data_IF_400011507862
#
_entry.id   IF_400011507862
#
_cell.length_a   1.000
_cell.length_b   1.000
_cell.length_c   1.000
_cell.angle_alpha   90.00
_cell.angle_beta   90.00
_cell.angle_gamma   90.00
#
_symmetry.space_group_name_H-M   'P 1'
#
loop_
_entity.id
_entity.type
_entity.pdbx_description
1 polymer ?
#
# COMPACT_ATOMS: atom_id res chain seq x y z
N UNK A 1 23.47 -10.75 -12.17
CA UNK A 1 24.56 -10.69 -13.38
C UNK A 1 23.43 -11.16 -14.56
N UNK A 2 23.71 -10.31 -15.25
CA UNK A 2 23.35 -11.31 -16.76
C UNK A 2 22.29 -12.37 -17.28
N UNK A 3 20.94 -11.94 -17.58
CA UNK A 3 20.10 -12.43 -18.60
C UNK A 3 19.21 -11.87 -19.20
N UNK A 4 18.70 -10.38 -19.18
CA UNK A 4 17.68 -10.03 -19.33
C UNK A 4 17.69 -8.75 -19.94
N UNK A 5 18.45 -8.55 -21.08
CA UNK A 5 18.76 -7.48 -22.52
C UNK A 5 19.13 -8.08 -24.01
N UNK A 6 18.98 -9.66 -24.25
CA UNK A 6 19.08 -10.14 -25.54
C UNK A 6 18.13 -10.61 -25.87
N UNK A 7 16.55 -10.05 -26.36
CA UNK A 7 16.02 -10.08 -26.97
C UNK A 7 15.33 -8.45 -27.64
N UNK A 8 16.33 -7.34 -27.86
CA UNK A 8 16.59 -6.39 -28.50
C UNK A 8 17.13 -6.59 -29.76
N UNK A 9 16.63 -7.27 -30.86
CA UNK A 9 16.43 -6.98 -32.12
C UNK A 9 16.03 -7.48 -33.50
N UNK A 10 15.54 -8.95 -32.84
CA UNK A 10 15.17 -10.52 -34.14
C UNK A 10 13.50 -10.32 -34.04
N UNK A 11 12.83 -8.93 -33.79
CA UNK A 11 11.41 -9.03 -33.88
C UNK A 11 10.57 -8.31 -34.47
N UNK A 12 11.41 -7.63 -35.59
CA UNK A 12 10.89 -7.02 -36.51
C UNK A 12 10.01 -7.24 -37.61
N UNK A 13 10.20 -8.12 -38.10
CA UNK A 13 9.58 -9.21 -39.49
C UNK A 13 9.07 -9.68 -39.33
N UNK A 14 8.18 -10.47 -38.56
CA UNK A 14 7.02 -11.53 -38.60
C UNK A 14 5.74 -11.36 -38.46
N UNK A 15 5.10 -10.44 -38.20
CA UNK A 15 3.56 -10.39 -37.57
C UNK A 15 2.78 -9.69 -38.58
N UNK A 16 3.24 -10.00 -39.80
CA UNK A 16 2.22 -9.57 -41.57
C UNK A 16 1.52 -10.44 -42.07
N UNK A 17 1.24 -11.59 -40.84
CA UNK A 17 0.17 -12.39 -41.70
C UNK A 17 -1.51 -12.51 -40.53
N UNK A 18 -2.07 -11.94 -41.20
CA UNK A 18 -3.95 -11.72 -40.46
C UNK A 18 -4.54 -11.68 -39.30
N UNK A 19 -5.04 -10.20 -39.22
CA UNK A 19 -5.65 -9.80 -38.05
C UNK A 19 -6.81 -10.89 -37.75
N UNK A 20 -7.15 -11.76 -36.75
CA UNK A 20 -7.81 -12.00 -36.53
C UNK A 20 -8.57 -11.16 -34.69
N UNK A 21 -9.15 -10.74 -35.27
CA UNK A 21 -10.51 -9.52 -34.29
C UNK A 21 -9.97 -9.77 -33.03
N UNK A 22 -9.58 -8.31 -32.14
CA UNK A 22 -9.69 -8.12 -30.72
C UNK A 22 -8.74 -8.84 -29.78
N UNK A 23 -7.96 -9.25 -30.61
CA UNK A 23 -6.68 -9.46 -29.18
C UNK A 23 -5.77 -8.35 -28.92
N UNK A 24 -6.00 -7.19 -28.20
CA UNK A 24 -4.72 -6.38 -27.86
C UNK A 24 -4.38 -7.15 -26.87
N UNK A 25 -3.10 -7.91 -27.60
CA UNK A 25 -2.26 -8.59 -26.12
C UNK A 25 -1.90 -7.80 -25.08
N UNK A 26 -0.92 -8.03 -24.12
CA UNK A 26 -0.36 -7.52 -23.05
C UNK A 26 0.96 -6.84 -23.40
N UNK A 27 1.23 -7.26 -24.80
CA UNK A 27 2.61 -6.72 -25.77
C UNK A 27 2.20 -5.28 -26.03
N UNK A 28 0.87 -4.83 -26.79
CA UNK A 28 0.67 -3.77 -27.56
C UNK A 28 0.55 -2.62 -26.00
N UNK A 29 -0.31 -3.14 -25.24
CA UNK A 29 -0.69 -1.96 -24.01
C UNK A 29 0.13 -2.06 -23.04
N UNK A 30 0.74 -3.26 -23.00
CA UNK A 30 1.90 -2.82 -22.13
C UNK A 30 3.04 -2.43 -22.32
N UNK A 31 3.51 -2.49 -23.26
CA UNK A 31 4.78 -1.53 -24.26
C UNK A 31 4.80 -0.20 -24.23
N UNK A 32 3.16 0.41 -24.44
CA UNK A 32 2.76 1.72 -24.28
C UNK A 32 2.89 2.20 -22.94
N UNK A 33 2.50 1.34 -22.14
CA UNK A 33 2.45 1.96 -20.62
C UNK A 33 4.10 1.77 -19.78
N UNK A 34 5.02 0.83 -20.30
CA UNK A 34 6.35 1.19 -19.73
C UNK A 34 7.29 1.90 -21.38
N UNK A 35 6.90 2.36 -22.27
CA UNK A 35 7.53 2.58 -23.12
C UNK A 35 8.36 3.96 -22.26
N UNK A 36 7.70 4.27 -21.85
CA UNK A 36 8.04 5.96 -21.44
C UNK A 36 9.58 5.65 -19.99
N UNK A 37 9.21 4.48 -19.36
CA UNK A 37 10.72 4.35 -18.64
C UNK A 37 11.62 4.31 -18.86
N UNK A 38 12.68 5.13 -18.10
CA UNK A 38 13.76 5.25 -18.40
C UNK A 38 14.59 3.89 -18.36
N UNK A 39 15.59 3.75 -19.57
CA UNK A 39 16.55 2.92 -19.80
C UNK A 39 17.40 2.93 -18.70
N UNK A 40 18.23 2.08 -18.30
CA UNK A 40 17.95 0.33 -18.51
C UNK A 40 16.61 -0.13 -18.28
N UNK A 41 15.45 0.68 -17.96
CA UNK A 41 13.95 -0.05 -17.06
C UNK A 41 14.42 -1.45 -16.63
N UNK A 42 15.40 -0.94 -15.66
CA UNK A 42 15.82 -1.94 -14.97
C UNK A 42 14.45 -1.82 -13.89
N UNK A 43 14.65 -2.70 -12.42
CA UNK A 43 13.75 -2.91 -11.19
C UNK A 43 13.46 -1.20 -10.65
N UNK A 44 15.12 -0.42 -11.11
CA UNK A 44 14.83 0.90 -10.03
C UNK A 44 14.27 1.84 -11.00
N UNK A 45 14.19 2.19 -12.19
CA UNK A 45 13.71 2.88 -12.92
C UNK A 45 12.47 2.38 -13.31
N UNK A 46 11.51 1.47 -13.20
CA UNK A 46 10.14 0.68 -13.31
C UNK A 46 9.75 1.32 -11.78
N UNK A 47 10.09 1.21 -10.75
CA UNK A 47 9.78 1.43 -9.19
C UNK A 47 9.88 3.39 -9.61
N UNK A 48 10.81 3.97 -9.99
CA UNK A 48 10.63 4.91 -9.86
C UNK A 48 9.80 5.67 -10.54
N UNK A 49 9.33 5.01 -11.78
CA UNK A 49 8.01 5.65 -12.83
C UNK A 49 6.67 5.26 -12.54
N UNK A 50 6.21 4.31 -11.41
CA UNK A 50 5.39 4.17 -11.30
C UNK A 50 5.00 4.76 -9.25
N UNK A 51 6.06 4.93 -8.69
CA UNK A 51 6.00 5.24 -7.10
C UNK A 51 6.64 6.31 -6.85
N UNK A 52 6.56 6.82 -5.76
CA UNK A 52 6.95 8.00 -5.14
C UNK A 52 7.97 7.70 -4.34
N UNK A 53 9.31 7.62 -4.78
CA UNK A 53 10.67 7.77 -3.98
C UNK A 53 10.81 9.01 -2.55
N UNK A 54 10.30 8.30 -1.64
CA UNK A 54 10.23 9.43 -0.62
C UNK A 54 8.74 9.87 -0.57
N UNK A 55 7.93 9.25 -0.37
CA UNK A 55 6.59 9.37 -0.30
C UNK A 55 5.78 10.47 -1.44
N UNK A 56 4.37 10.55 -1.73
CA UNK A 56 3.46 10.79 -2.56
C UNK A 56 3.26 12.08 -1.98
N UNK A 57 3.28 12.71 -1.30
CA UNK A 57 2.44 14.16 -0.39
C UNK A 57 3.20 15.38 -1.39
N UNK A 58 4.47 14.62 -1.37
CA UNK A 58 5.56 16.25 -2.04
C UNK A 58 5.75 15.82 -3.37
N UNK A 59 5.20 14.57 -4.24
CA UNK A 59 5.51 13.98 -4.87
C UNK A 59 4.40 15.17 -6.44
N UNK A 60 5.12 15.95 -6.82
CA UNK A 60 4.34 16.50 -8.19
C UNK A 60 3.58 15.55 -9.17
N UNK A 61 4.21 14.48 -9.25
CA UNK A 61 3.93 13.94 -10.50
C UNK A 61 3.06 12.51 -9.65
N UNK A 62 2.54 12.40 -8.28
CA UNK A 62 1.53 11.25 -7.83
C UNK A 62 0.27 11.06 -8.22
N UNK A 63 -0.56 11.86 -8.98
CA UNK A 63 -2.07 11.41 -9.53
C UNK A 63 -1.35 10.83 -10.38
N UNK A 64 -0.50 11.18 -11.57
CA UNK A 64 0.22 10.57 -12.81
C UNK A 64 0.40 9.12 -12.19
N UNK A 65 0.84 9.09 -10.98
CA UNK A 65 2.25 7.72 -11.42
C UNK A 65 0.56 6.85 -10.48
N UNK A 66 -0.19 7.07 -9.94
CA UNK A 66 -1.50 6.65 -9.64
C UNK A 66 -2.35 6.32 -10.39
N UNK A 67 -2.52 6.81 -11.27
CA UNK A 67 -3.36 6.74 -12.62
C UNK A 67 -2.41 5.53 -13.24
N UNK A 68 -0.92 5.65 -13.44
CA UNK A 68 0.26 4.78 -14.30
C UNK A 68 -0.53 3.21 -13.65
N UNK A 69 -0.15 3.31 -11.99
CA UNK A 69 -0.58 2.30 -11.23
C UNK A 69 -1.66 1.42 -11.38
N UNK A 70 -2.62 2.02 -11.26
CA UNK A 70 -4.03 1.83 -12.13
C UNK A 70 -4.20 1.32 -13.14
N UNK A 71 -3.65 1.57 -13.91
CA UNK A 71 -3.35 1.28 -15.60
C UNK A 71 -2.70 0.10 -15.66
N UNK A 72 -1.77 -0.33 -15.14
CA UNK A 72 -1.14 -1.51 -14.49
C UNK A 72 -1.43 -2.56 -14.26
N UNK A 73 -2.27 -2.69 -12.93
CA UNK A 73 -3.10 -3.40 -12.68
C UNK A 73 -4.04 -3.62 -13.26
N UNK A 74 -4.91 -2.86 -13.83
CA UNK A 74 -6.08 -3.51 -15.17
C UNK A 74 -5.66 -4.44 -16.02
N UNK A 75 -4.09 -3.90 -16.57
CA UNK A 75 -3.79 -4.47 -17.75
C UNK A 75 -3.27 -6.06 -17.08
N UNK A 76 -2.44 -5.77 -16.14
CA UNK A 76 -1.96 -7.04 -15.66
C UNK A 76 -3.07 -8.44 -15.10
N UNK A 77 -3.85 -7.73 -14.81
CA UNK A 77 -5.58 -8.50 -14.08
C UNK A 77 -6.37 -8.94 -15.48
N UNK A 78 -6.13 -7.94 -16.77
CA UNK A 78 -6.63 -8.67 -17.94
C UNK A 78 -6.15 -9.79 -18.43
N UNK A 79 -4.68 -9.76 -18.72
CA UNK A 79 -3.80 -10.59 -19.55
C UNK A 79 -3.95 -11.67 -18.86
N UNK A 80 -3.72 -11.97 -17.67
CA UNK A 80 -4.27 -13.14 -17.00
C UNK A 80 -5.51 -13.76 -16.96
N UNK A 81 -6.21 -13.27 -16.76
CA UNK A 81 -7.95 -13.79 -16.95
C UNK A 81 -7.70 -14.40 -18.40
N UNK A 82 -7.42 -13.54 -19.60
CA UNK A 82 -7.65 -14.08 -21.53
C UNK A 82 -6.44 -15.39 -21.40
N UNK A 83 -5.30 -14.94 -20.55
CA UNK A 83 -4.62 -16.75 -20.90
C UNK A 83 -5.10 -17.77 -20.19
N UNK A 84 -5.50 -17.46 -18.87
CA UNK A 84 -6.63 -18.69 -18.19
C UNK A 84 -7.37 -19.07 -19.28
N UNK A 85 -8.43 -18.34 -19.98
CA UNK A 85 -9.57 -18.55 -20.91
C UNK A 85 -8.72 -19.49 -22.31
N UNK A 86 -7.69 -19.47 -22.69
CA UNK A 86 -6.71 -19.49 -23.87
C UNK A 86 -6.39 -20.96 -23.03
N UNK A 87 -5.84 -20.62 -21.70
CA UNK A 87 -5.38 -22.74 -21.35
C UNK A 87 -6.30 -23.44 -20.82
N UNK A 88 -7.28 -22.85 -20.72
CA UNK A 88 -9.08 -24.17 -20.08
C UNK A 88 -9.14 -24.73 -21.52
N UNK A 89 -8.90 -24.26 -22.54
CA UNK A 89 -9.16 -24.53 -24.37
C UNK A 89 -8.50 -24.58 -25.30
N UNK A 90 -7.22 -24.53 -25.06
CA UNK A 90 -6.11 -25.02 -25.86
C UNK A 90 -6.46 -24.70 -27.34
N UNK A 91 -7.29 -26.00 -27.66
CA UNK A 91 -7.75 -26.13 -28.85
C UNK A 91 -8.63 -24.92 -29.81
N UNK A 92 -9.85 -24.92 -28.65
CA UNK A 92 -10.36 -23.45 -29.40
C UNK A 92 -10.00 -22.47 -29.09
N UNK A 93 -8.79 -21.83 -28.85
CA UNK A 93 -7.95 -20.57 -28.55
C UNK A 93 -7.51 -20.65 -30.05
N UNK A 94 -7.35 -21.53 -30.67
CA UNK A 94 -6.41 -21.68 -31.85
C UNK A 94 -5.03 -21.22 -31.44
N UNK A 95 -4.07 -21.55 -29.94
CA UNK A 95 -2.79 -21.34 -29.94
C UNK A 95 -2.34 -22.62 -29.66
N UNK A 96 -1.01 -22.87 -30.14
CA UNK A 96 -0.10 -23.78 -29.73
C UNK A 96 0.60 -23.83 -28.75
N UNK A 97 1.35 -25.00 -27.86
CA UNK A 97 1.75 -25.04 -26.74
C UNK A 97 2.69 -24.16 -26.48
N UNK A 98 3.66 -24.03 -27.48
CA UNK A 98 4.96 -22.95 -27.48
C UNK A 98 4.61 -21.60 -27.28
N UNK A 99 3.17 -21.64 -28.40
CA UNK A 99 2.44 -20.05 -27.60
C UNK A 99 2.00 -19.95 -26.49
N UNK A 100 1.24 -21.50 -26.12
CA UNK A 100 0.70 -21.23 -24.43
C UNK A 100 1.76 -20.55 -23.54
N UNK A 101 2.87 -21.83 -23.84
CA UNK A 101 4.16 -21.77 -22.66
C UNK A 101 4.82 -19.98 -22.82
N UNK A 102 4.87 -19.57 -24.08
CA UNK A 102 5.06 -18.19 -23.99
C UNK A 102 4.47 -17.33 -23.35
N UNK A 103 3.03 -17.40 -23.61
CA UNK A 103 2.06 -16.23 -22.89
C UNK A 103 2.19 -16.47 -21.53
N UNK A 104 2.26 -17.86 -20.84
CA UNK A 104 2.73 -18.07 -19.30
C UNK A 104 3.74 -17.43 -18.68
N UNK A 105 4.74 -16.87 -19.27
CA UNK A 105 6.09 -16.56 -18.48
C UNK A 105 5.84 -15.35 -18.89
N UNK A 106 4.97 -14.58 -19.94
CA UNK A 106 4.82 -13.15 -20.14
C UNK A 106 3.75 -12.41 -18.84
N UNK A 107 2.91 -13.18 -18.87
CA UNK A 107 1.82 -13.14 -18.33
C UNK A 107 2.68 -13.15 -16.12
N UNK A 108 3.55 -14.53 -16.25
CA UNK A 108 3.86 -14.41 -14.63
C UNK A 108 4.88 -13.19 -14.49
N UNK A 109 6.02 -12.68 -15.38
CA UNK A 109 6.44 -11.05 -15.84
C UNK A 109 5.15 -9.70 -15.31
N UNK A 110 4.26 -10.16 -16.06
CA UNK A 110 3.15 -8.86 -15.49
C UNK A 110 2.43 -8.89 -14.65
N UNK A 111 2.10 -10.07 -13.93
CA UNK A 111 2.14 -10.28 -12.37
C UNK A 111 2.92 -9.88 -11.42
N UNK A 112 4.57 -10.48 -11.73
CA UNK A 112 5.29 -10.32 -11.17
C UNK A 112 5.70 -8.43 -10.65
N UNK A 113 5.49 -7.58 -12.15
CA UNK A 113 5.67 -6.66 -12.05
C UNK A 113 4.52 -5.55 -11.25
N UNK A 114 3.35 -5.94 -11.63
CA UNK A 114 2.20 -5.30 -10.54
C UNK A 114 2.65 -5.83 -9.36
N UNK A 115 3.04 -6.99 -8.80
CA UNK A 115 2.75 -7.02 -7.47
C UNK A 115 4.33 -5.69 -7.03
N UNK A 116 5.82 -6.18 -7.21
CA UNK A 116 6.42 -5.02 -7.21
C UNK A 116 6.14 -3.78 -7.27
N UNK A 117 5.27 -3.37 -7.90
CA UNK A 117 5.21 -1.60 -7.91
C UNK A 117 3.93 -1.71 -7.05
N UNK A 118 2.68 -2.64 -6.87
CA UNK A 118 2.12 -2.38 -5.10
C UNK A 118 2.88 -2.65 -4.14
N UNK A 119 3.38 -3.38 -3.78
CA UNK A 119 4.68 -3.34 -2.81
C UNK A 119 5.28 -2.54 -2.63
N UNK A 120 6.05 -1.87 -3.55
CA UNK A 120 6.72 -0.72 -3.62
C UNK A 120 5.86 0.78 -3.10
N UNK A 121 4.61 1.11 -4.07
CA UNK A 121 3.81 2.23 -3.97
C UNK A 121 3.26 2.12 -2.54
N UNK A 122 3.20 0.88 -1.75
CA UNK A 122 2.53 0.43 -0.65
C UNK A 122 0.87 0.78 -0.99
N UNK A 123 0.54 0.39 -1.99
CA UNK A 123 -0.83 0.34 -2.20
C UNK A 123 -1.45 -1.02 -1.82
N UNK A 124 -0.26 -1.93 -1.64
CA UNK A 124 -0.61 -3.54 -0.24
C UNK A 124 -1.31 -3.36 0.43
N UNK A 125 -2.04 -3.04 0.95
CA UNK A 125 -2.75 -2.78 2.15
C UNK A 125 -3.88 -4.46 2.27
N UNK A 126 -4.15 -4.67 1.17
CA UNK A 126 -4.67 -6.11 1.43
C UNK A 126 -4.36 -7.05 0.47
N UNK A 127 -3.85 -8.10 0.43
CA UNK A 127 -3.44 -8.78 -0.63
C UNK A 127 -5.17 -10.23 -0.80
N UNK A 128 -5.94 -10.07 0.26
CA UNK A 128 -7.21 -10.91 0.47
C UNK A 128 -8.02 -10.25 -0.95
N UNK A 129 -7.85 -9.13 -1.43
CA UNK A 129 -8.52 -8.74 -2.58
C UNK A 129 -8.76 -9.48 -3.90
N UNK A 130 -7.39 -10.41 -4.12
CA UNK A 130 -7.66 -10.76 -5.21
C UNK A 130 -9.03 -11.71 -5.95
N UNK A 131 -9.57 -11.22 -6.58
CA UNK A 131 -10.83 -11.60 -7.33
C UNK A 131 -10.92 -13.14 -7.02
N UNK A 132 -11.41 -13.94 -6.46
CA UNK A 132 -10.85 -15.38 -6.27
C UNK A 132 -10.98 -16.23 -7.54
N UNK A 133 -11.67 -15.92 -8.57
CA UNK A 133 -11.01 -16.35 -9.81
C UNK A 133 -9.21 -16.07 -10.05
N UNK A 134 -8.45 -14.78 -10.30
CA UNK A 134 -7.74 -14.36 -10.42
C UNK A 134 -6.72 -15.30 -9.17
N UNK A 135 -7.07 -15.61 -8.37
CA UNK A 135 -6.16 -16.36 -6.95
C UNK A 135 -6.39 -17.67 -7.82
N UNK A 136 -7.49 -18.19 -8.13
CA UNK A 136 -7.57 -19.47 -9.10
C UNK A 136 -6.51 -20.16 -10.16
N UNK A 137 -6.41 -18.87 -10.87
CA UNK A 137 -5.80 -18.79 -12.02
C UNK A 137 -3.99 -18.84 -11.55
N UNK A 138 -3.97 -17.92 -11.11
CA UNK A 138 -2.28 -17.85 -10.57
C UNK A 138 -2.17 -19.58 -10.02
N UNK A 139 -2.67 -20.47 -8.64
CA UNK A 139 -2.47 -21.14 -8.49
C UNK A 139 -2.42 -22.83 -9.07
N UNK A 140 -3.43 -22.22 -10.16
CA UNK A 140 -3.60 -23.75 -11.35
C UNK A 140 -2.95 -23.22 -12.68
N UNK A 141 -2.12 -22.44 -12.94
CA UNK A 141 -2.10 -22.20 -14.28
C UNK A 141 -0.66 -21.11 -14.52
N UNK A 142 0.25 -21.37 -13.10
CA UNK A 142 0.97 -19.80 -13.36
C UNK A 142 1.94 -21.26 -12.66
N UNK A 143 1.58 -20.64 -11.02
CA UNK A 143 2.72 -21.71 -9.99
C UNK A 143 2.55 -23.43 -10.27
N UNK A 144 1.71 -23.69 -11.12
CA UNK A 144 2.01 -25.27 -11.04
C UNK A 144 3.50 -26.42 -11.24
N UNK A 145 4.05 -25.72 -12.24
CA UNK A 145 5.55 -26.04 -11.76
C UNK A 145 6.51 -25.41 -11.30
N UNK A 146 7.20 -25.90 -10.65
CA UNK A 146 8.23 -25.46 -9.92
C UNK A 146 9.24 -24.61 -10.24
N UNK A 147 9.00 -23.52 -10.02
CA UNK A 147 9.65 -22.10 -10.42
C UNK A 147 9.39 -21.26 -9.40
N UNK A 148 10.77 -20.97 -8.67
CA UNK A 148 11.21 -20.54 -7.23
C UNK A 148 10.40 -19.42 -6.81
N UNK A 149 9.95 -19.73 -6.20
CA UNK A 149 8.59 -19.47 -5.23
C UNK A 149 8.85 -17.91 -5.14
N UNK A 150 8.12 -17.30 -6.32
CA UNK A 150 7.95 -15.70 -6.41
C UNK A 150 6.97 -15.73 -4.97
N UNK A 151 7.18 -14.69 -4.47
CA UNK A 151 6.68 -14.33 -2.83
C UNK A 151 6.06 -15.17 -1.48
N UNK A 152 7.59 -15.32 -1.15
CA UNK A 152 7.18 -15.60 0.35
C UNK A 152 6.39 -14.70 1.29
N UNK A 153 5.94 -14.00 0.56
CA UNK A 153 5.02 -12.83 1.44
C UNK A 153 2.98 -13.07 1.28
N UNK A 154 3.01 -14.13 0.54
CA UNK A 154 1.82 -14.60 0.64
C UNK A 154 0.91 -14.77 1.54
N UNK A 155 1.63 -14.70 2.92
CA UNK A 155 1.30 -14.94 3.84
C UNK A 155 1.56 -13.77 5.21
N UNK A 156 2.30 -12.83 4.92
CA UNK A 156 2.73 -11.84 5.71
C UNK A 156 3.08 -10.66 5.39
N UNK A 157 2.73 -9.34 5.49
CA UNK A 157 2.61 -8.30 5.06
C UNK A 157 4.12 -7.59 4.82
N UNK A 158 4.61 -6.58 4.54
CA UNK A 158 5.74 -5.89 4.27
C UNK A 158 6.48 -5.31 6.23
N UNK A 159 5.19 -4.69 6.18
CA UNK A 159 4.81 -3.72 8.15
C UNK A 159 5.16 -4.86 8.97
N UNK A 160 4.66 -6.34 8.39
CA UNK A 160 4.29 -7.08 9.41
C UNK A 160 5.64 -8.26 9.90
N UNK A 161 6.41 -8.18 8.48
CA UNK A 161 7.48 -8.59 8.51
C UNK A 161 8.71 -7.86 9.02
N UNK A 162 8.70 -6.70 9.26
CA UNK A 162 9.42 -5.76 9.56
C UNK A 162 9.59 -5.25 11.41
N UNK A 163 7.87 -5.31 11.49
CA UNK A 163 7.58 -5.43 13.24
C UNK A 163 8.20 -6.50 13.55
N UNK A 164 8.01 -7.37 12.91
CA UNK A 164 8.31 -8.94 13.84
C UNK A 164 10.13 -9.13 14.26
N UNK A 165 10.70 -9.06 12.70
CA UNK A 165 11.77 -9.37 12.85
C UNK A 165 12.71 -8.36 13.26
N UNK A 166 12.55 -6.63 12.65
CA UNK A 166 13.36 -5.73 12.34
C UNK A 166 14.35 -5.96 11.81
N UNK A 167 15.61 -5.74 12.97
CA UNK A 167 17.22 -5.98 11.72
C UNK A 167 16.92 -6.80 11.12
N UNK A 168 16.53 -8.14 11.69
CA UNK A 168 16.77 -9.66 11.74
C UNK A 168 15.76 -9.95 9.89
N UNK A 169 15.28 -8.99 9.70
CA UNK A 169 14.52 -8.96 8.39
C UNK A 169 15.33 -9.05 7.02
N UNK A 170 16.55 -8.23 7.14
CA UNK A 170 17.20 -8.09 5.83
C UNK A 170 17.30 -8.53 5.11
N UNK A 171 17.03 -9.64 4.99
CA UNK A 171 17.72 -11.01 4.14
C UNK A 171 16.59 -11.78 3.63
N UNK A 172 15.14 -11.58 4.79
CA UNK A 172 13.93 -12.24 4.06
C UNK A 172 13.37 -10.81 3.37
N UNK A 173 13.70 -9.64 3.27
CA UNK A 173 13.26 -8.48 2.67
C UNK A 173 14.24 -8.62 1.15
N UNK A 174 15.35 -8.53 1.21
CA UNK A 174 16.12 -8.54 0.21
C UNK A 174 15.85 -9.87 -1.06
N UNK A 175 15.77 -10.90 -0.41
CA UNK A 175 14.86 -11.96 -1.14
C UNK A 175 13.52 -11.78 -1.56
N UNK A 176 12.55 -11.13 -1.05
CA UNK A 176 11.05 -11.18 -1.21
C UNK A 176 11.07 -9.55 -2.41
N UNK A 177 11.74 -8.94 -2.00
CA UNK A 177 12.00 -7.64 -3.13
C UNK A 177 12.73 -8.01 -3.85
N UNK A 178 13.95 -8.73 -4.26
CA UNK A 178 14.77 -9.04 -5.65
C UNK A 178 15.19 -7.76 -5.67
N UNK A 179 15.43 -6.91 -4.95
CA UNK A 179 15.74 -5.09 -5.40
C UNK A 179 17.09 -5.06 -4.25
N UNK A 180 17.75 -3.61 -4.40
CA UNK A 180 18.62 -2.80 -3.88
C UNK A 180 17.83 -2.89 -2.31
N UNK A 181 18.78 -2.07 -1.36
CA UNK A 181 18.69 -1.62 -0.03
C UNK A 181 17.43 -0.84 0.45
N UNK A 182 18.16 -0.06 -1.46
CA UNK A 182 17.24 0.97 -1.04
C UNK A 182 16.27 1.03 -1.51
N UNK A 183 15.20 0.71 -2.45
CA UNK A 183 14.15 0.51 -2.58
C UNK A 183 13.31 -0.54 -1.85
N UNK A 184 13.76 -1.53 -0.93
CA UNK A 184 13.74 -2.24 0.26
C UNK A 184 13.02 -0.91 1.43
N UNK A 185 13.81 -0.17 1.41
CA UNK A 185 14.05 0.92 2.51
C UNK A 185 12.44 1.82 1.71
N UNK A 186 12.75 2.11 0.79
CA UNK A 186 11.40 3.05 0.17
C UNK A 186 10.15 2.37 0.32
N UNK A 187 10.45 1.04 -0.05
CA UNK A 187 8.88 0.54 0.00
C UNK A 187 8.33 0.28 1.27
N UNK A 188 8.99 0.10 2.14
CA UNK A 188 8.70 0.09 3.69
C UNK A 188 8.60 1.36 4.13
N UNK A 189 8.68 2.58 3.63
CA UNK A 189 8.53 3.53 3.88
C UNK A 189 7.36 4.17 3.59
N UNK A 190 7.00 3.53 2.04
CA UNK A 190 5.15 3.79 1.83
C UNK A 190 4.34 3.01 2.27
N UNK A 191 5.04 1.82 2.47
CA UNK A 191 3.79 1.62 3.46
C UNK A 191 3.24 1.76 4.70
N UNK A 192 4.39 2.01 5.26
CA UNK A 192 4.47 2.57 6.78
C UNK A 192 3.41 3.94 6.95
N UNK A 193 3.71 4.78 5.84
CA UNK A 193 3.33 5.67 5.42
C UNK A 193 1.84 6.07 4.98
N UNK A 194 1.29 5.04 4.20
CA UNK A 194 0.08 4.47 4.02
C UNK A 194 -1.09 4.45 5.10
N UNK A 195 -0.11 3.29 6.41
CA UNK A 195 -1.27 2.56 7.65
C UNK A 195 -0.98 4.18 8.36
N UNK A 196 0.09 5.24 8.55
CA UNK A 196 -0.19 6.04 9.20
C UNK A 196 -1.80 7.13 8.43
N UNK A 197 -1.43 7.21 7.17
CA UNK A 197 -2.29 8.34 6.69
C UNK A 197 -4.05 7.86 6.41
N UNK A 198 -4.07 5.82 6.80
CA UNK A 198 -5.13 5.67 6.83
C UNK A 198 -5.59 5.77 8.04
N UNK A 199 -5.10 5.95 8.93
CA UNK A 199 -5.53 5.36 10.22
C UNK A 199 -5.50 7.33 10.98
N UNK A 200 -4.93 8.24 10.64
CA UNK A 200 -5.00 9.49 10.91
C UNK A 200 -6.42 9.94 11.52
N UNK A 201 -7.30 9.81 10.78
CA UNK A 201 -8.93 9.83 11.43
C UNK A 201 -8.91 9.77 12.29
N UNK A 202 -8.58 8.39 12.92
CA UNK A 202 -8.97 7.70 13.77
C UNK A 202 -8.20 8.69 15.49
N UNK A 203 -7.10 9.00 15.35
CA UNK A 203 -6.22 9.97 16.15
C UNK A 203 -5.02 10.77 15.68
N UNK A 204 -5.43 12.00 15.72
CA UNK A 204 -4.49 12.70 14.47
C UNK A 204 -3.60 13.19 14.91
N UNK A 205 -3.51 13.37 16.12
CA UNK A 205 -2.53 14.08 16.64
C UNK A 205 -1.32 12.85 17.04
N UNK A 206 -1.84 11.55 17.34
CA UNK A 206 -0.93 10.05 17.72
C UNK A 206 -0.24 10.35 16.24
N UNK A 207 -1.14 10.17 15.29
CA UNK A 207 -0.49 10.39 13.92
C UNK A 207 0.28 11.07 13.15
N UNK A 208 0.14 12.16 13.61
CA UNK A 208 1.12 13.33 13.34
C UNK A 208 2.65 12.97 13.62
N UNK A 209 2.35 12.53 14.79
CA UNK A 209 3.95 12.32 15.73
C UNK A 209 4.46 11.41 14.95
N UNK A 210 3.98 10.09 14.65
CA UNK A 210 4.19 9.17 14.00
C UNK A 210 4.51 9.41 12.59
N UNK A 211 3.92 10.25 11.86
CA UNK A 211 4.66 10.79 10.21
C UNK A 211 5.89 11.47 10.37
N UNK A 212 5.94 12.80 11.35
CA UNK A 212 7.08 13.21 11.35
C UNK A 212 8.44 12.46 12.02
N UNK A 213 8.53 11.06 12.92
CA UNK A 213 9.25 10.34 13.26
C UNK A 213 9.27 9.60 11.84
N UNK A 214 8.64 8.75 11.31
CA UNK A 214 8.80 8.49 9.43
C UNK A 214 9.99 9.79 8.94
N UNK A 215 9.61 10.38 8.79
CA UNK A 215 10.25 11.74 8.24
C UNK A 215 11.78 11.84 8.81
N UNK A 216 12.16 11.52 9.75
CA UNK A 216 13.15 11.87 10.73
C UNK A 216 14.05 10.61 10.15
N UNK A 217 13.36 9.35 10.51
CA UNK A 217 14.16 8.21 10.04
C UNK A 217 14.32 8.35 8.87
N UNK A 218 13.53 8.71 7.66
CA UNK A 218 14.03 8.78 6.36
C UNK A 218 14.78 9.64 6.12
N UNK A 219 15.23 10.83 6.65
CA UNK A 219 16.23 11.55 6.54
C UNK A 219 17.44 11.00 6.75
N UNK A 220 17.61 10.63 8.13
CA UNK A 220 18.68 9.91 8.96
C UNK A 220 19.22 8.45 8.00
N UNK A 221 18.37 8.19 7.43
CA UNK A 221 18.77 7.19 6.61
C UNK A 221 19.56 7.32 5.26
N UNK A 222 19.22 8.47 4.47
CA UNK A 222 19.64 8.96 3.08
C UNK A 222 20.56 9.71 3.37
N UNK A 223 20.50 10.45 4.51
CA UNK A 223 22.37 11.61 4.87
C UNK A 223 23.24 9.90 5.44
N UNK A 224 22.97 8.95 5.34
CA UNK A 224 23.53 7.44 5.91
C UNK A 224 24.26 8.11 7.41
N UNK A 225 23.24 8.63 8.12
CA UNK A 225 23.65 9.28 9.54
C UNK A 225 23.23 8.17 10.35
N UNK A 226 22.99 6.24 10.09
CA UNK A 226 22.29 5.63 11.05
C UNK A 226 22.66 4.64 10.24
N UNK A 227 23.55 3.13 10.63
CA UNK A 227 23.75 2.46 10.12
C UNK A 227 22.40 1.23 9.62
N UNK A 228 22.42 1.13 8.50
CA UNK A 228 21.11 0.31 8.00
C UNK A 228 20.14 -0.64 8.99
N UNK A 229 20.95 -1.91 9.84
CA UNK A 229 20.27 -2.77 10.88
C UNK A 229 19.85 -1.66 11.96
N UNK A 230 20.57 -0.51 12.72
CA UNK A 230 19.74 0.46 13.43
C UNK A 230 18.42 1.17 12.71
N UNK A 231 18.29 1.83 11.48
CA UNK A 231 17.28 1.85 10.32
C UNK A 231 15.99 0.79 10.34
N UNK A 232 16.60 -0.49 10.55
CA UNK A 232 15.27 -1.61 10.69
C UNK A 232 14.80 -1.57 11.82
N UNK A 233 15.54 -1.78 12.75
CA UNK A 233 15.55 -1.56 14.02
C UNK A 233 13.91 -0.24 14.40
N UNK A 234 14.54 0.79 14.15
CA UNK A 234 13.75 2.03 14.65
C UNK A 234 12.46 1.99 13.42
N UNK A 235 12.69 1.44 12.68
CA UNK A 235 11.37 1.60 11.73
C UNK A 235 10.35 0.73 12.24
N UNK A 236 10.64 -0.68 12.63
CA UNK A 236 10.15 -1.92 13.68
C UNK A 236 9.78 -1.49 14.86
N UNK A 237 10.30 -0.52 15.62
CA UNK A 237 9.55 -0.01 16.38
C UNK A 237 8.32 1.26 16.51
N UNK A 238 8.43 1.93 15.29
CA UNK A 238 7.65 2.96 14.74
C UNK A 238 5.98 2.04 14.12
N UNK A 239 6.79 0.92 13.69
CA UNK A 239 5.64 -0.13 12.93
C UNK A 239 4.55 -0.43 13.84
N UNK A 240 5.24 -0.94 14.94
CA UNK A 240 4.67 -1.44 16.07
C UNK A 240 3.76 -0.32 16.87
N UNK A 241 4.26 0.96 16.94
CA UNK A 241 3.94 2.11 17.71
C UNK A 241 2.15 2.20 16.88
N UNK A 242 2.80 2.16 15.24
CA UNK A 242 1.35 2.89 14.02
C UNK A 242 0.21 1.49 14.31
N UNK A 243 0.50 0.33 14.66
CA UNK A 243 -0.04 -0.92 14.31
C UNK A 243 -1.00 -0.78 15.89
N UNK A 244 -0.21 -0.54 16.84
CA UNK A 244 -1.11 -0.78 18.22
C UNK A 244 -2.17 0.65 18.16
N UNK A 245 -1.95 1.52 17.59
CA UNK A 245 -2.90 3.07 17.61
C UNK A 245 -2.76 3.90 18.80
N UNK A 246 -1.66 3.46 19.39
CA UNK A 246 -1.38 4.20 20.37
C UNK A 246 0.44 3.94 21.23
N UNK A 247 0.42 5.12 21.70
CA UNK A 247 1.95 4.76 21.93
C UNK A 247 2.08 5.65 23.47
N UNK A 248 3.66 5.35 23.77
CA UNK A 248 3.27 6.03 25.06
C UNK A 248 2.16 5.37 26.66
N UNK A 249 2.62 5.95 27.62
CA UNK A 249 2.07 5.78 28.82
C UNK A 249 0.98 6.33 29.09
N UNK A 250 -0.61 6.20 28.62
CA UNK A 250 -1.87 6.95 29.21
C UNK A 250 -1.98 7.06 30.36
N UNK A 251 -2.86 7.46 30.92
CA UNK A 251 -3.28 7.79 32.41
C UNK A 251 -4.39 6.04 32.42
N UNK A 252 -4.77 5.94 33.50
CA UNK A 252 -5.66 5.12 33.67
C UNK A 252 -7.35 5.25 33.16
N UNK A 253 -7.76 6.40 32.98
CA UNK A 253 -8.88 6.57 33.06
C UNK A 253 -9.06 6.77 31.06
N UNK A 254 -7.91 7.20 30.97
CA UNK A 254 -7.68 6.89 29.36
C UNK A 254 -7.69 5.07 28.91
N UNK A 255 -8.66 4.63 29.08
CA UNK A 255 -9.32 3.11 28.82
C UNK A 255 -9.39 3.09 27.22
N UNK A 256 -9.93 4.12 26.75
CA UNK A 256 -10.90 3.47 25.33
C UNK A 256 -10.21 4.11 24.39
N UNK A 257 -9.75 3.54 23.00
CA UNK A 257 -9.43 4.17 21.99
C UNK A 257 -9.86 5.83 21.65
N UNK A 258 -11.16 5.79 21.71
CA UNK A 258 -11.72 7.85 21.65
C UNK A 258 -11.57 8.69 22.91
N UNK A 259 -11.17 7.80 24.11
CA UNK A 259 -10.45 8.51 25.08
C UNK A 259 -9.28 9.30 25.00
N UNK A 260 -8.08 8.44 24.78
CA UNK A 260 -6.84 8.27 24.16
C UNK A 260 -6.96 9.65 23.05
N UNK A 261 -7.78 9.16 21.78
CA UNK A 261 -7.74 10.28 21.06
C UNK A 261 -8.41 11.37 21.06
N UNK A 262 -9.00 11.65 22.29
CA UNK A 262 -9.85 12.56 22.69
C UNK A 262 -8.13 13.63 23.39
N UNK A 263 -7.81 12.57 24.31
CA UNK A 263 -6.40 13.11 25.40
C UNK A 263 -5.37 13.95 24.20
N UNK A 264 -5.05 12.62 23.03
CA UNK A 264 -3.91 12.88 22.42
C UNK A 264 -4.30 14.73 21.61
N UNK A 265 -5.74 15.10 21.37
CA UNK A 265 -5.86 16.27 20.48
C UNK A 265 -6.44 17.03 21.52
N UNK A 266 -6.79 16.74 22.54
CA UNK A 266 -7.00 17.91 23.57
C UNK A 266 -5.61 18.32 24.80
N UNK A 267 -4.54 18.31 24.17
CA UNK A 267 -3.25 18.94 25.05
C UNK A 267 -3.06 18.16 25.97
N UNK A 268 -3.53 16.38 25.81
CA UNK A 268 -3.25 15.58 27.00
C UNK A 268 -3.71 15.89 28.32
N UNK A 269 -5.10 17.14 28.30
CA UNK A 269 -5.55 17.60 29.45
C UNK A 269 -6.56 16.31 29.56
N UNK A 270 -6.25 15.82 30.71
CA UNK A 270 -6.92 14.61 31.34
C UNK A 270 -8.27 14.49 31.72
N UNK A 271 -8.28 16.13 32.53
CA UNK A 271 -9.77 16.82 33.18
C UNK A 271 -10.31 17.02 31.74
N UNK A 272 -9.85 17.71 30.78
CA UNK A 272 -10.76 18.38 29.44
C UNK A 272 -11.15 16.90 28.89
N UNK A 273 -10.37 15.81 28.83
CA UNK A 273 -10.46 15.03 27.72
C UNK A 273 -11.68 14.20 28.36
N UNK A 274 -11.89 14.40 29.46
CA UNK A 274 -13.03 13.36 30.32
C UNK A 274 -14.26 14.50 30.23
N UNK A 275 -13.95 15.34 31.01
CA UNK A 275 -15.38 16.52 30.23
C UNK A 275 -15.97 16.40 29.01
N UNK A 276 -14.80 16.12 27.84
CA UNK A 276 -15.60 16.39 26.25
C UNK A 276 -16.10 14.80 26.37
N UNK A 277 -15.48 13.81 26.36
CA UNK A 277 -15.87 12.46 26.65
C UNK A 277 -16.98 12.30 27.07
N UNK A 278 -17.57 12.79 28.28
CA UNK A 278 -18.94 13.07 29.18
C UNK A 278 -20.15 13.39 28.23
N UNK A 279 -19.39 15.18 28.09
CA UNK A 279 -20.81 15.26 27.03
C UNK A 279 -20.78 14.63 25.75
N UNK A 280 -20.16 14.19 25.16
CA UNK A 280 -20.00 13.47 23.69
C UNK A 280 -21.23 12.17 24.03
N UNK A 281 -21.53 11.25 25.25
CA UNK A 281 -22.02 10.24 25.85
C UNK A 281 -23.28 10.71 26.42
N UNK A 282 -23.56 11.91 26.64
CA UNK A 282 -24.17 12.05 27.20
C UNK A 282 -25.60 12.90 25.54
N UNK A 283 -24.73 13.58 25.13
CA UNK A 283 -25.39 13.97 23.97
C UNK A 283 -25.66 13.39 22.68
N UNK A 284 -24.99 12.59 22.48
CA UNK A 284 -24.92 11.92 21.33
C UNK A 284 -26.24 10.66 20.98
N UNK A 285 -27.03 10.78 20.63
CA UNK A 285 -28.09 10.33 20.30
C UNK A 285 -28.00 8.68 18.94
N UNK A 286 -28.64 7.98 19.42
CA UNK A 286 -28.65 6.81 18.47
C UNK A 286 -28.55 7.28 17.09
N UNK A 287 -27.53 6.67 16.28
CA UNK A 287 -28.25 7.27 14.76
C UNK A 287 -27.56 8.92 14.75
N UNK A 288 -27.11 9.58 15.78
CA UNK A 288 -26.25 11.08 15.20
C UNK A 288 -25.34 11.02 13.92
N UNK A 289 -24.42 10.04 13.75
CA UNK A 289 -23.73 10.09 12.33
C UNK A 289 -24.16 10.18 11.05
N UNK A 290 -24.35 10.92 9.99
CA UNK A 290 -25.33 11.96 9.03
C UNK A 290 -26.19 12.27 9.34
N UNK A 291 -27.16 12.41 10.40
CA UNK A 291 -28.19 12.97 10.69
C UNK A 291 -27.72 14.58 11.26
N UNK A 292 -27.95 15.76 10.18
CA UNK A 292 -27.66 16.74 10.61
C UNK A 292 -28.23 17.64 11.72
N UNK A 293 -29.50 17.27 11.96
CA UNK A 293 -30.19 18.16 13.70
C UNK A 293 -29.01 17.43 14.74
N UNK A 294 -29.15 15.94 14.79
CA UNK A 294 -28.52 15.32 15.78
C UNK A 294 -27.04 15.51 15.87
N UNK A 295 -25.94 16.08 14.55
CA UNK A 295 -24.98 16.67 14.37
C UNK A 295 -24.97 18.10 15.17
N UNK A 296 -25.90 18.80 14.94
CA UNK A 296 -25.73 20.22 14.80
C UNK A 296 -26.15 20.66 16.67
N UNK A 297 -26.63 19.36 17.36
CA UNK A 297 -27.09 19.47 19.12
C UNK A 297 -25.63 19.48 19.65
N UNK A 298 -24.85 18.12 18.77
CA UNK A 298 -24.01 17.69 19.18
C UNK A 298 -22.63 19.05 19.82
N UNK A 299 -22.79 19.59 18.60
CA UNK A 299 -21.80 20.59 18.24
C UNK A 299 -21.94 21.39 18.59
N UNK A 300 -23.16 22.02 19.34
CA UNK A 300 -23.91 23.34 20.06
C UNK A 300 -23.41 22.73 21.31
N UNK A 301 -23.33 21.40 21.89
CA UNK A 301 -22.75 20.99 23.41
C UNK A 301 -21.28 20.91 23.38
N UNK A 302 -20.92 20.37 22.58
CA UNK A 302 -19.49 20.45 22.62
C UNK A 302 -18.74 22.02 22.60
N UNK A 303 -19.20 22.90 21.90
CA UNK A 303 -18.58 24.14 21.94
C UNK A 303 -19.10 25.12 23.63
N UNK A 304 -19.77 24.47 24.33
CA UNK A 304 -20.06 24.59 25.57
C UNK A 304 -18.96 24.59 26.36
N UNK A 305 -17.76 23.21 25.50
CA UNK A 305 -17.47 22.93 26.60
C UNK A 305 -15.74 23.03 26.04
N UNK A 306 -15.41 23.46 25.09
CA UNK A 306 -14.23 23.63 24.09
C UNK A 306 -14.23 25.41 23.55
N UNK A 307 -12.82 25.68 23.72
CA UNK A 307 -12.61 27.07 23.52
C UNK A 307 -12.63 27.79 22.09
N UNK A 308 -13.09 26.96 21.06
CA UNK A 308 -12.88 27.38 19.74
C UNK A 308 -13.45 26.42 18.44
N UNK A 309 -14.38 27.16 17.58
CA UNK A 309 -14.96 26.02 16.86
C UNK A 309 -14.34 25.21 15.92
N UNK A 310 -13.45 25.67 15.68
CA UNK A 310 -12.04 24.47 15.02
C UNK A 310 -11.65 23.32 15.93
N UNK A 311 -11.55 23.44 17.42
CA UNK A 311 -11.28 21.94 18.06
C UNK A 311 -12.34 21.47 18.03
N UNK A 312 -13.98 22.52 18.01
CA UNK A 312 -15.41 21.30 18.13
C UNK A 312 -15.66 20.86 16.67
N UNK A 313 -15.11 21.29 15.61
CA UNK A 313 -15.20 20.26 14.14
C UNK A 313 -14.17 19.19 14.58
N UNK A 314 -12.99 19.44 14.29
CA UNK A 314 -12.14 18.53 14.71
C UNK A 314 -12.35 16.98 16.31
N UNK A 315 -13.07 17.33 16.69
CA UNK A 315 -13.62 16.45 18.00
C UNK A 315 -14.66 15.64 17.61
N UNK A 316 -15.41 16.76 16.75
CA UNK A 316 -16.44 15.61 16.29
C UNK A 316 -16.01 14.81 15.08
N UNK A 317 -15.51 15.14 14.56
CA UNK A 317 -14.30 14.13 13.28
C UNK A 317 -14.01 12.93 14.04
N UNK A 318 -13.26 13.02 14.95
CA UNK A 318 -12.53 12.05 15.33
C UNK A 318 -13.65 11.16 16.42
N UNK A 319 -14.34 11.71 17.05
CA UNK A 319 -15.61 10.65 17.64
C UNK A 319 -16.53 9.92 16.71
N UNK A 320 -16.57 10.82 15.80
CA UNK A 320 -17.36 9.49 13.86
C UNK A 320 -16.41 8.47 14.38
N UNK A 321 -15.05 8.41 14.00
CA UNK A 321 -14.43 7.04 13.67
C UNK A 321 -14.45 6.41 14.78
N UNK A 322 -14.94 6.70 15.84
CA UNK A 322 -14.67 5.39 16.66
C UNK A 322 -16.35 5.19 17.40
N UNK A 323 -16.63 3.55 17.16
CA UNK A 323 -17.60 3.01 17.29
C UNK A 323 -17.97 3.17 18.97
N UNK A 324 -17.68 3.23 19.64
CA UNK A 324 -17.86 3.42 21.67
C UNK A 324 -18.57 4.55 21.85
N UNK A 325 -18.69 5.91 20.61
CA UNK A 325 -20.09 6.94 20.80
C UNK A 325 -20.98 6.74 19.77
#
# INVERSE_FOLDING_TARGET
FGLVLLLGHSFVLHLARKPTSGRTTFQGAGHGLLDPVEQPKGNDEVLTYFSSPGGWEDDPDAEEKARRRQALYKLAGAYARTFAAAAEDPAASGVNDLELAQYRREVDHAIALRDAVRLHSGDAVDMKQFEPAMRRLIDTYIKADETEVISHLDDISLIDLVASKGAEAEGALSQAMKGRRENVAEAIENNVRRVITDETPVNPKFYERMSELLTDLVKKRRDDAIAYAEYLKRIAELVRAVKAGHGGAYPATMNTPGRKALYDNLDRDEDRAQAVDQVVRETAQTGWRGNRMKERMLRRKLAEALEDDETVDRIIEIIRTHDEY
#
